data_IF_174225105201
#
_entry.id   IF_174225105201
#
_cell.length_a   1.000
_cell.length_b   1.000
_cell.length_c   1.000
_cell.angle_alpha   90.00
_cell.angle_beta   90.00
_cell.angle_gamma   90.00
#
_symmetry.space_group_name_H-M   'P 1'
#
loop_
_entity.id
_entity.type
_entity.pdbx_description
1 polymer ?
#
# COMPACT_ATOMS: atom_id res chain seq x y z
N UNK A 1 16.04 5.28 14.60
CA UNK A 1 16.97 4.37 13.09
C UNK A 1 18.20 5.28 13.29
N UNK A 2 18.77 4.09 13.09
CA UNK A 2 20.35 4.29 13.33
C UNK A 2 20.85 4.37 11.65
N UNK A 3 21.14 5.05 10.92
CA UNK A 3 21.18 4.89 9.59
C UNK A 3 22.30 6.04 9.06
N UNK A 4 23.35 6.88 9.98
CA UNK A 4 24.04 7.17 9.91
C UNK A 4 23.49 9.26 9.68
N UNK A 5 22.70 9.64 9.93
CA UNK A 5 21.93 10.50 9.61
C UNK A 5 20.76 10.90 8.52
N UNK A 6 21.43 9.36 7.82
CA UNK A 6 21.08 10.00 6.35
C UNK A 6 18.73 9.59 6.03
N UNK A 7 18.51 9.28 7.09
CA UNK A 7 17.39 8.56 7.01
C UNK A 7 16.44 10.42 6.85
N UNK A 8 15.50 10.23 5.72
CA UNK A 8 14.38 11.35 5.68
C UNK A 8 13.13 10.97 6.63
N UNK A 9 11.60 11.42 6.64
CA UNK A 9 11.02 10.90 7.63
C UNK A 9 10.01 10.41 7.08
N UNK A 10 9.88 9.58 5.40
CA UNK A 10 9.13 9.26 4.85
C UNK A 10 9.47 7.91 4.43
N UNK A 11 9.17 6.80 4.42
CA UNK A 11 9.03 5.50 4.20
C UNK A 11 8.67 4.54 3.66
N UNK A 12 8.66 4.01 2.30
CA UNK A 12 7.77 3.42 1.51
C UNK A 12 7.80 2.21 1.85
N UNK A 13 7.08 2.02 2.95
CA UNK A 13 6.64 1.09 4.23
C UNK A 13 5.23 0.91 4.76
N UNK A 14 4.80 0.06 5.28
CA UNK A 14 4.69 -1.12 4.62
C UNK A 14 4.18 -1.92 3.24
N UNK A 15 4.87 -2.94 2.85
CA UNK A 15 4.52 -3.80 2.04
C UNK A 15 3.22 -4.84 2.40
N UNK A 16 2.12 -4.39 2.06
CA UNK A 16 1.06 -5.04 2.22
C UNK A 16 0.17 -5.98 1.34
N UNK A 17 0.61 -6.26 0.29
CA UNK A 17 0.28 -7.12 -0.98
C UNK A 17 0.30 -8.33 -0.47
N UNK A 18 -1.18 -9.30 -1.11
CA UNK A 18 -1.14 -10.62 -0.54
C UNK A 18 -0.29 -11.26 -1.66
N UNK A 19 0.08 -12.04 -0.96
CA UNK A 19 1.02 -13.24 -0.94
C UNK A 19 0.32 -14.71 -1.68
N UNK A 20 -0.50 -13.90 -2.44
CA UNK A 20 -1.05 -15.00 -3.83
C UNK A 20 -0.56 -15.93 -4.67
N UNK A 21 0.71 -15.98 -5.19
CA UNK A 21 1.43 -16.35 -5.59
C UNK A 21 2.84 -16.77 -5.30
N UNK A 22 2.79 -18.00 -4.49
CA UNK A 22 3.65 -18.60 -3.57
C UNK A 22 5.14 -18.30 -4.93
N UNK A 23 5.01 -18.33 -5.97
CA UNK A 23 6.73 -17.79 -6.64
C UNK A 23 6.91 -16.31 -6.75
N UNK A 24 6.20 -15.61 -6.12
CA UNK A 24 6.24 -13.92 -6.57
C UNK A 24 7.67 -13.95 -5.27
N UNK A 25 8.49 -13.30 -6.25
CA UNK A 25 10.10 -13.25 -5.82
C UNK A 25 9.80 -11.59 -4.41
N UNK A 26 8.89 -11.37 -4.43
CA UNK A 26 8.95 -10.25 -3.09
C UNK A 26 7.92 -10.80 -2.46
N UNK A 27 7.31 -11.40 -2.19
CA UNK A 27 6.43 -11.69 -0.91
C UNK A 27 7.31 -12.24 0.29
N UNK A 28 8.27 -12.76 0.23
CA UNK A 28 9.46 -12.21 1.50
C UNK A 28 8.56 -11.24 2.39
N UNK A 29 8.11 -10.06 1.63
CA UNK A 29 8.13 -9.20 1.99
C UNK A 29 6.55 -8.75 2.84
N UNK A 30 5.84 -9.51 2.43
CA UNK A 30 4.76 -9.42 3.01
C UNK A 30 4.52 -10.01 4.30
N UNK A 31 3.35 -9.89 5.08
CA UNK A 31 2.79 -10.71 5.84
C UNK A 31 2.23 -12.09 5.56
N UNK A 32 1.86 -11.98 4.62
CA UNK A 32 1.19 -13.81 3.83
C UNK A 32 0.37 -12.99 3.26
N UNK A 33 -0.06 -14.27 2.66
CA UNK A 33 -1.46 -14.80 2.24
C UNK A 33 -2.96 -14.13 2.48
N UNK A 34 -2.77 -13.86 3.81
CA UNK A 34 -4.22 -13.87 4.72
C UNK A 34 -4.87 -12.40 4.46
N UNK A 35 -5.88 -12.04 3.62
CA UNK A 35 -5.88 -10.84 3.67
C UNK A 35 -6.34 -10.09 5.61
N UNK A 36 -7.01 -10.91 6.17
CA UNK A 36 -7.70 -10.04 7.74
C UNK A 36 -6.10 -10.32 8.13
N UNK A 37 -5.12 -10.79 8.02
CA UNK A 37 -3.53 -11.12 8.87
C UNK A 37 -3.03 -9.66 8.23
N UNK A 38 -3.07 -9.45 6.73
CA UNK A 38 -2.28 -8.38 5.74
C UNK A 38 -2.89 -7.27 6.58
N UNK A 39 -4.30 -6.91 6.68
CA UNK A 39 -4.89 -5.71 7.19
C UNK A 39 -4.63 -5.36 8.79
N UNK A 40 -4.62 -6.76 9.48
CA UNK A 40 -3.95 -6.07 11.07
C UNK A 40 -3.01 -5.97 11.27
N UNK A 41 -1.91 -6.59 10.50
CA UNK A 41 -0.55 -6.10 10.23
C UNK A 41 -0.11 -4.37 9.61
N UNK A 42 -0.67 -3.98 8.18
CA UNK A 42 -1.12 -2.96 8.28
C UNK A 42 -1.32 -1.91 9.08
N UNK A 43 -2.40 -2.05 9.59
CA UNK A 43 -2.88 -1.01 10.43
C UNK A 43 -1.83 -1.03 12.04
N UNK A 44 -1.55 -2.12 12.23
CA UNK A 44 -0.15 -1.99 13.16
C UNK A 44 1.25 -1.19 12.97
N UNK A 45 1.32 -1.74 11.81
CA UNK A 45 2.62 -1.34 11.16
C UNK A 45 2.94 0.11 10.98
N UNK A 46 1.56 0.73 10.19
CA UNK A 46 1.57 1.97 9.96
C UNK A 46 1.41 2.71 11.57
N UNK A 47 0.58 2.60 12.33
CA UNK A 47 0.89 3.27 13.86
C UNK A 47 1.82 3.45 14.69
N UNK A 48 2.80 2.23 14.78
CA UNK A 48 3.66 1.92 15.51
C UNK A 48 5.03 2.73 13.95
N UNK A 49 5.07 3.05 13.33
CA UNK A 49 6.00 3.65 12.70
C UNK A 49 5.32 5.03 12.24
N UNK A 50 4.04 5.91 12.57
CA UNK A 50 3.84 7.03 12.14
C UNK A 50 3.37 7.60 13.77
N UNK A 51 2.86 7.36 14.67
CA UNK A 51 2.32 7.27 15.75
C UNK A 51 3.70 7.60 16.60
N UNK A 52 3.77 8.99 17.71
CA UNK A 52 4.50 9.36 18.26
C UNK A 52 4.24 8.32 19.52
N UNK A 53 5.63 8.57 20.65
CA UNK A 53 5.48 8.10 21.50
C UNK A 53 4.31 8.30 22.83
N UNK A 54 3.26 7.60 23.62
CA UNK A 54 2.28 7.81 24.26
C UNK A 54 0.90 7.39 23.44
N UNK A 55 0.77 7.24 22.33
CA UNK A 55 -0.92 6.65 21.41
C UNK A 55 -1.14 8.14 20.94
N UNK A 56 -2.36 7.96 20.74
CA UNK A 56 -3.16 8.99 20.45
C UNK A 56 -3.58 9.26 22.20
N UNK A 57 -2.93 10.44 22.48
CA UNK A 57 -3.68 10.46 23.91
C UNK A 57 -5.10 10.53 24.07
N UNK A 58 -5.81 10.50 25.41
CA UNK A 58 -7.33 10.06 25.59
C UNK A 58 -7.95 11.26 25.36
N UNK A 59 -6.85 12.96 24.88
CA UNK A 59 -7.85 13.88 24.94
C UNK A 59 -7.28 14.67 23.22
N UNK A 60 -7.57 14.39 22.14
CA UNK A 60 -7.67 14.29 20.58
C UNK A 60 -6.25 15.12 20.35
N UNK A 61 -5.44 14.44 19.82
CA UNK A 61 -4.69 14.67 18.92
C UNK A 61 -3.02 14.77 19.36
N UNK A 62 -2.65 13.84 18.39
CA UNK A 62 -1.18 14.11 18.32
C UNK A 62 -0.80 15.11 17.17
N UNK A 63 -0.44 16.27 17.28
CA UNK A 63 0.01 16.66 16.16
C UNK A 63 0.94 16.70 15.44
N UNK A 64 1.96 15.93 15.25
CA UNK A 64 3.33 15.54 14.69
C UNK A 64 2.83 14.35 14.37
N UNK A 65 3.52 14.06 12.75
CA UNK A 65 4.00 12.73 12.65
C UNK A 65 5.12 12.08 13.44
N UNK A 66 5.54 11.07 13.40
CA UNK A 66 6.87 10.50 13.82
C UNK A 66 7.63 10.29 12.90
N UNK A 67 7.45 9.85 11.76
CA UNK A 67 7.32 9.68 10.28
C UNK A 67 6.06 9.08 9.36
N UNK A 68 6.38 9.09 8.37
CA UNK A 68 5.41 9.09 7.36
C UNK A 68 5.26 7.46 6.88
N UNK A 69 4.62 6.55 7.04
CA UNK A 69 4.40 5.60 6.29
C UNK A 69 3.74 5.33 4.82
N UNK A 70 4.09 4.74 4.07
CA UNK A 70 3.29 4.73 3.02
C UNK A 70 2.84 3.24 2.70
N UNK A 71 1.99 2.30 2.51
CA UNK A 71 1.42 1.48 2.22
C UNK A 71 1.74 1.42 0.53
N UNK A 72 2.21 0.13 0.75
CA UNK A 72 2.47 -0.28 -1.25
C UNK A 72 1.73 -1.69 -1.21
N UNK A 73 1.69 -2.14 -2.86
CA UNK A 73 1.85 -1.47 -3.98
C UNK A 73 -0.03 -1.60 -4.21
N UNK A 74 -0.34 -0.48 -4.28
CA UNK A 74 -1.39 -0.44 -4.19
C UNK A 74 -1.90 -0.29 -6.07
N UNK A 75 -3.15 -1.97 -6.59
CA UNK A 75 -3.14 -2.75 -5.97
C UNK A 75 -3.12 -3.79 -7.09
N UNK A 76 -3.42 -4.82 -6.70
CA UNK A 76 -3.30 -6.06 -6.95
C UNK A 76 -1.74 -6.02 -7.51
N UNK A 77 -1.34 -6.00 -6.91
CA UNK A 77 0.29 -6.06 -7.79
C UNK A 77 1.12 -7.85 -6.83
N UNK A 78 1.53 -8.88 -7.64
CA UNK A 78 1.68 -10.02 -6.84
C UNK A 78 3.04 -10.60 -7.83
N UNK A 79 3.09 -9.76 -8.61
CA UNK A 79 4.42 -10.97 -9.75
C UNK A 79 5.40 -9.23 -10.11
N UNK A 80 6.54 -10.54 -10.50
CA UNK A 80 7.64 -9.75 -10.42
C UNK A 80 7.91 -10.28 -12.09
N UNK A 81 8.50 -10.97 -12.03
CA UNK A 81 8.67 -12.23 -13.30
C UNK A 81 8.31 -13.17 -14.11
N UNK A 82 7.01 -13.39 -14.65
CA UNK A 82 6.91 -14.84 -14.84
C UNK A 82 6.26 -15.19 -16.28
N UNK A 83 6.77 -16.44 -16.43
CA UNK A 83 6.09 -16.55 -17.73
C UNK A 83 5.62 -15.37 -19.16
N UNK A 84 7.16 -14.98 -18.95
CA UNK A 84 7.31 -13.95 -20.29
C UNK A 84 6.70 -12.55 -20.03
N UNK A 85 6.13 -12.44 -18.95
CA UNK A 85 5.63 -11.14 -18.37
C UNK A 85 6.31 -10.56 -16.82
N UNK A 86 6.28 -9.21 -17.25
CA UNK A 86 6.87 -8.55 -15.85
C UNK A 86 6.16 -7.94 -15.48
N UNK A 87 6.62 -7.14 -14.26
CA UNK A 87 5.58 -6.21 -13.22
C UNK A 87 5.33 -4.76 -14.08
N UNK A 88 6.20 -4.35 -15.01
CA UNK A 88 5.85 -3.20 -15.77
C UNK A 88 4.74 -2.81 -16.83
N UNK A 89 4.82 -4.99 -17.13
CA UNK A 89 3.76 -5.22 -18.38
C UNK A 89 2.58 -5.67 -17.96
N UNK A 90 2.59 -6.81 -16.78
CA UNK A 90 1.79 -6.70 -15.68
C UNK A 90 0.28 -6.41 -16.01
N UNK A 91 -1.01 -7.02 -16.70
CA UNK A 91 -1.91 -6.87 -16.76
C UNK A 91 -3.30 -7.56 -15.48
N UNK A 92 -3.57 -7.66 -14.63
CA UNK A 92 -4.09 -8.17 -13.67
C UNK A 92 -5.52 -8.22 -13.79
N UNK A 93 -5.77 -9.55 -14.48
CA UNK A 93 -7.82 -9.69 -14.23
C UNK A 93 -7.98 -9.83 -12.96
N UNK A 94 -9.37 -9.08 -12.25
CA UNK A 94 -9.16 -9.20 -11.16
C UNK A 94 -11.23 -8.51 -11.01
N UNK A 95 -11.86 -9.57 -10.39
CA UNK A 95 -13.47 -9.57 -10.41
C UNK A 95 -13.62 -8.10 -9.33
N UNK A 96 -14.25 -7.38 -9.27
CA UNK A 96 -14.93 -6.51 -8.35
C UNK A 96 -14.80 -7.06 -7.03
N UNK A 97 -15.30 -8.51 -6.89
CA UNK A 97 -15.62 -9.19 -5.81
C UNK A 97 -13.76 -9.61 -4.85
N UNK A 98 -13.14 -10.20 -5.86
CA UNK A 98 -12.27 -10.39 -5.19
C UNK A 98 -10.90 -8.99 -5.38
N UNK A 99 -11.41 -8.15 -5.41
CA UNK A 99 -10.34 -6.49 -5.15
C UNK A 99 -11.22 -6.47 -3.86
N UNK A 100 -12.49 -5.82 -3.61
CA UNK A 100 -12.48 -5.97 -2.48
C UNK A 100 -12.47 -6.97 -1.38
N UNK A 101 -12.55 -8.19 -1.42
CA UNK A 101 -12.45 -9.38 -0.39
C UNK A 101 -11.36 -9.89 -0.01
N UNK A 102 -10.52 -9.41 -0.88
CA UNK A 102 -8.84 -9.57 -1.19
C UNK A 102 -8.01 -8.55 -1.48
N UNK A 103 -8.01 -8.04 -2.27
CA UNK A 103 -6.58 -7.21 -2.70
C UNK A 103 -6.36 -6.07 -1.86
N UNK A 104 -7.78 -5.21 -2.05
CA UNK A 104 -8.09 -4.00 -1.23
C UNK A 104 -7.85 -3.86 0.70
N UNK A 105 -8.35 -5.15 1.10
CA UNK A 105 -8.39 -5.23 2.20
C UNK A 105 -7.06 -4.52 3.18
N UNK A 106 -5.91 -4.90 3.16
CA UNK A 106 -5.28 -4.65 3.59
C UNK A 106 -4.68 -3.14 3.61
N UNK A 107 -4.97 -2.25 2.44
CA UNK A 107 -4.94 -0.82 1.72
C UNK A 107 -5.88 -0.02 2.50
N UNK A 108 -7.22 -0.54 2.80
CA UNK A 108 -8.48 -0.44 3.72
C UNK A 108 -8.30 -0.03 4.96
N UNK A 109 -7.57 -1.14 5.53
CA UNK A 109 -7.10 -0.88 6.86
C UNK A 109 -6.06 0.30 7.66
N UNK A 110 -4.81 0.10 6.30
CA UNK A 110 -3.55 0.72 6.09
C UNK A 110 -4.48 2.65 6.40
N UNK A 111 -5.31 2.62 5.37
CA UNK A 111 -5.86 4.05 5.66
C UNK A 111 -6.58 4.11 6.95
N UNK A 112 -7.92 3.62 6.67
CA UNK A 112 -8.71 3.82 7.52
C UNK A 112 -8.76 3.43 9.31
N UNK A 113 -7.69 2.19 9.47
CA UNK A 113 -7.36 1.92 10.81
C UNK A 113 -6.29 2.37 10.93
N UNK A 114 -4.67 2.13 10.21
CA UNK A 114 -3.46 2.85 10.42
C UNK A 114 -3.46 4.36 10.60
N UNK A 115 -4.29 5.40 9.69
CA UNK A 115 -4.33 6.17 9.47
C UNK A 115 -3.00 6.92 8.89
N UNK A 116 -2.62 5.88 7.75
CA UNK A 116 -1.55 6.31 6.61
C UNK A 116 -1.25 7.48 6.16
N UNK A 117 -0.51 8.12 6.00
CA UNK A 117 0.29 9.25 5.49
C UNK A 117 0.69 9.17 3.41
N UNK A 118 0.49 8.28 3.50
CA UNK A 118 0.78 7.92 1.91
C UNK A 118 0.43 6.47 1.47
N UNK A 119 -0.35 6.55 0.00
CA UNK A 119 -0.78 4.95 -0.27
C UNK A 119 0.46 5.33 -1.98
N UNK A 120 1.02 3.98 -2.11
CA UNK A 120 2.03 3.88 -3.26
C UNK A 120 0.88 2.95 -4.22
N UNK A 121 0.90 3.54 -5.38
CA UNK A 121 0.14 3.38 -6.71
C UNK A 121 1.43 1.96 -7.28
N UNK A 122 0.98 0.71 -7.86
CA UNK A 122 2.02 -0.34 -8.33
C UNK A 122 2.23 0.24 -10.04
N UNK A 123 3.28 -0.50 -10.33
CA UNK A 123 3.40 -0.73 -11.60
C UNK A 123 2.55 -1.38 -12.86
N UNK A 124 1.95 -2.00 -12.29
CA UNK A 124 0.83 -2.88 -13.43
C UNK A 124 -0.55 -2.22 -13.45
N UNK A 125 -0.99 -2.59 -14.43
CA UNK A 125 -2.39 -2.71 -14.74
C UNK A 125 -3.79 -3.42 -14.27
N UNK A 126 -4.68 -2.69 -13.40
CA UNK A 126 -5.95 -3.83 -13.44
C UNK A 126 -6.87 -3.56 -14.26
N UNK A 127 -7.57 -4.87 -15.37
CA UNK A 127 -8.40 -4.92 -16.24
C UNK A 127 -7.84 -3.47 -17.11
N UNK A 128 -6.70 -4.05 -17.44
CA UNK A 128 -6.46 -2.53 -18.45
C UNK A 128 -6.12 -1.15 -18.24
N UNK A 129 -6.25 -0.74 -16.82
CA UNK A 129 -6.36 0.40 -16.38
C UNK A 129 -4.51 0.70 -15.74
N UNK A 130 -3.34 1.56 -15.72
CA UNK A 130 -2.84 1.35 -14.80
C UNK A 130 -3.00 2.20 -13.69
N UNK A 131 -2.65 1.33 -12.40
CA UNK A 131 -3.00 1.64 -11.35
C UNK A 131 -3.03 3.47 -10.96
N UNK A 132 -1.11 3.75 -11.45
CA UNK A 132 -0.89 5.27 -11.25
C UNK A 132 -1.90 6.02 -12.10
N UNK A 133 -2.99 5.83 -12.81
CA UNK A 133 -3.73 6.51 -13.89
C UNK A 133 -5.15 6.18 -13.59
N UNK A 134 -5.45 5.37 -12.45
CA UNK A 134 -6.95 5.17 -12.60
C UNK A 134 -7.55 5.73 -11.12
N UNK A 135 -8.41 6.32 -12.33
CA UNK A 135 -9.85 7.64 -11.42
C UNK A 135 -10.61 7.24 -10.30
N UNK A 136 -10.74 5.66 -10.81
CA UNK A 136 -11.79 4.93 -9.65
C UNK A 136 -11.10 4.53 -8.88
N UNK A 137 -9.54 4.48 -8.98
CA UNK A 137 -8.84 3.91 -7.55
C UNK A 137 -7.94 5.28 -6.74
N UNK A 138 -7.70 5.85 -7.72
CA UNK A 138 -6.75 6.94 -6.90
C UNK A 138 -7.77 7.89 -6.00
N UNK A 139 -8.73 8.43 -7.20
CA UNK A 139 -10.03 9.69 -6.19
C UNK A 139 -10.43 8.99 -5.94
N UNK A 140 -11.53 8.10 -6.83
CA UNK A 140 -12.38 7.54 -6.50
C UNK A 140 -12.31 6.31 -4.87
N UNK A 141 -11.36 5.62 -4.56
CA UNK A 141 -11.27 4.39 -3.44
C UNK A 141 -10.29 4.81 -2.54
N UNK A 142 -9.44 5.54 -2.91
CA UNK A 142 -8.29 5.84 -2.13
C UNK A 142 -8.91 7.14 -1.28
N UNK A 143 -8.74 7.72 -1.61
CA UNK A 143 -9.34 9.52 -1.54
C UNK A 143 -11.08 9.59 -0.76
N UNK A 144 -11.84 9.05 -2.38
CA UNK A 144 -13.39 9.19 -1.94
C UNK A 144 -13.68 7.98 -1.04
N UNK A 145 -13.35 7.02 -1.06
CA UNK A 145 -13.95 5.62 0.18
C UNK A 145 -13.16 5.45 1.20
N UNK A 146 -12.42 5.46 1.44
CA UNK A 146 -11.01 5.24 2.46
C UNK A 146 -10.48 7.00 2.61
N UNK A 147 -10.91 7.77 2.29
CA UNK A 147 -10.67 9.30 3.05
C UNK A 147 -9.35 9.12 3.34
N UNK A 148 -8.31 8.73 2.42
CA UNK A 148 -6.63 8.99 2.56
C UNK A 148 -6.69 10.55 2.36
N UNK A 149 -6.41 11.10 3.87
CA UNK A 149 -6.16 12.59 4.08
C UNK A 149 -4.62 13.04 3.56
N UNK A 150 -3.72 12.09 3.43
CA UNK A 150 -2.52 12.99 2.87
C UNK A 150 -2.30 12.54 1.18
N UNK A 151 -0.97 12.08 1.21
CA UNK A 151 -0.30 11.90 -0.65
C UNK A 151 -0.62 10.67 -1.27
N UNK A 152 -0.45 10.34 -2.11
CA UNK A 152 -0.67 9.46 -3.20
C UNK A 152 0.91 9.49 -3.76
N UNK A 153 1.50 7.92 -4.25
CA UNK A 153 2.96 8.33 -4.40
C UNK A 153 2.86 7.34 -5.80
N UNK A 154 3.56 7.50 -6.80
CA UNK A 154 3.96 6.79 -7.79
C UNK A 154 4.79 5.15 -7.48
N UNK A 155 4.91 4.16 -7.09
CA UNK A 155 6.38 3.29 -7.37
C UNK A 155 7.73 3.94 -8.51
N UNK A 156 8.55 3.90 -7.83
CA UNK A 156 9.80 4.16 -8.84
C UNK A 156 9.55 4.47 -10.56
N UNK A 157 9.05 5.58 -11.13
CA UNK A 157 8.48 6.02 -12.41
C UNK A 157 7.68 5.01 -12.95
N UNK A 158 6.88 4.43 -12.20
CA UNK A 158 5.43 3.98 -12.53
C UNK A 158 4.57 4.54 -13.26
N UNK A 159 5.02 5.91 -13.44
CA UNK A 159 3.93 6.91 -14.31
C UNK A 159 4.14 6.64 -15.54
N UNK A 160 5.55 6.49 -15.80
CA UNK A 160 6.39 6.37 -17.70
C UNK A 160 6.45 4.43 -17.88
N UNK A 161 5.87 3.52 -17.58
CA UNK A 161 5.76 2.68 -17.39
C UNK A 161 4.13 1.92 -18.22
N UNK A 162 3.94 1.59 -19.08
CA UNK A 162 2.75 1.32 -19.45
C UNK A 162 2.64 0.28 -20.52
#
# INVERSE_FOLDING_TARGET
MYNGGQASLTFWSPNVNIFRDPRWGRGQETPGEDPAVSGRYAAAYVRGLQQPYGGAGRHGGHTRLKTAACCKHFTAYDLDSWSGTDRFDFNAIVTPQDLEDTFNVPFRSCVADGRAASVMCSYNQVNGVPTCADESFLPGTIRGNWHLEGYIVSDCDSVDVF
#
